data_IF_658080148407
#
_entry.id   IF_658080148407
#
_cell.length_a   1.000
_cell.length_b   1.000
_cell.length_c   1.000
_cell.angle_alpha   90.00
_cell.angle_beta   90.00
_cell.angle_gamma   90.00
#
_symmetry.space_group_name_H-M   'P 1'
#
loop_
_entity.id
_entity.type
_entity.pdbx_description
1 polymer ?
#
# COMPACT_ATOMS: atom_id res chain seq x y z
N UNK A 1 -14.88 2.58 21.30
CA UNK A 1 -14.11 1.97 20.29
C UNK A 1 -13.29 2.52 19.12
N UNK A 2 -12.62 3.13 18.86
CA UNK A 2 -12.26 3.95 17.42
C UNK A 2 -11.77 3.39 17.33
N UNK A 3 -11.76 2.73 15.99
CA UNK A 3 -10.78 1.91 15.40
C UNK A 3 -10.02 2.84 14.35
N UNK A 4 -8.60 2.67 14.94
CA UNK A 4 -7.25 3.27 14.47
C UNK A 4 -7.04 3.33 12.86
N UNK A 5 -7.51 4.10 12.03
CA UNK A 5 -7.82 3.58 10.34
C UNK A 5 -6.20 3.83 10.30
N UNK A 6 -5.07 3.05 9.95
CA UNK A 6 -3.94 3.15 9.79
C UNK A 6 -3.67 3.76 7.96
N UNK A 7 -2.90 4.88 7.93
CA UNK A 7 -2.47 5.32 6.64
C UNK A 7 -1.66 4.71 6.14
N UNK A 8 -1.35 4.15 4.69
CA UNK A 8 0.05 3.72 4.77
C UNK A 8 0.64 4.35 3.48
N UNK A 9 1.36 4.89 3.39
CA UNK A 9 2.25 6.04 2.39
C UNK A 9 2.61 5.21 0.91
N UNK A 10 2.57 5.44 -0.17
CA UNK A 10 3.44 4.68 -1.09
C UNK A 10 4.52 4.13 -0.75
N UNK A 11 5.90 4.84 -0.23
CA UNK A 11 6.97 4.33 0.48
C UNK A 11 6.68 2.95 0.86
N UNK A 12 5.83 2.80 1.97
CA UNK A 12 5.75 1.74 3.05
C UNK A 12 5.46 1.02 2.65
N UNK A 13 4.02 0.47 1.79
CA UNK A 13 3.81 -0.42 0.32
C UNK A 13 5.04 -0.62 -0.24
N UNK A 14 5.63 0.32 -1.00
CA UNK A 14 6.61 -0.09 -2.16
C UNK A 14 7.99 -1.04 -0.86
N UNK A 15 8.23 -0.68 -0.14
CA UNK A 15 9.10 -1.25 0.74
C UNK A 15 8.84 -2.54 1.21
N UNK A 16 7.44 -2.31 1.80
CA UNK A 16 6.95 -4.06 2.30
C UNK A 16 6.44 -4.74 0.99
N UNK A 17 6.06 -4.72 -0.41
CA UNK A 17 6.04 -5.40 -1.51
C UNK A 17 7.90 -5.66 -2.06
N UNK A 18 8.83 -4.75 -1.77
CA UNK A 18 10.21 -5.21 -2.96
C UNK A 18 9.75 -4.39 -4.11
N UNK A 19 8.97 -3.31 -4.05
CA UNK A 19 8.76 -2.61 -5.35
C UNK A 19 9.49 -1.14 -5.56
N UNK A 20 9.35 -0.62 -6.23
CA UNK A 20 9.69 0.47 -6.40
C UNK A 20 8.46 1.79 -6.31
N UNK A 21 8.81 2.95 -5.48
CA UNK A 21 7.45 3.82 -5.18
C UNK A 21 7.03 4.10 -6.71
N UNK A 22 7.78 4.02 -7.67
CA UNK A 22 7.40 4.72 -8.85
C UNK A 22 6.35 3.37 -9.52
N UNK A 23 6.49 2.72 -9.28
CA UNK A 23 5.76 1.39 -9.81
C UNK A 23 4.26 1.20 -9.25
N UNK A 24 3.81 1.23 -7.62
CA UNK A 24 3.23 0.92 -6.70
C UNK A 24 2.17 2.27 -6.99
N UNK A 25 2.85 3.45 -7.19
CA UNK A 25 2.50 4.95 -7.42
C UNK A 25 1.64 5.15 -8.78
N UNK A 26 2.05 4.25 -9.89
CA UNK A 26 1.25 4.31 -10.88
C UNK A 26 0.03 2.99 -11.48
N UNK A 27 0.54 2.07 -10.60
CA UNK A 27 -0.85 1.21 -9.91
C UNK A 27 -1.57 1.95 -9.91
N UNK A 28 -1.53 2.49 -8.36
CA UNK A 28 -2.61 3.02 -7.60
C UNK A 28 -3.04 4.29 -8.60
N UNK A 29 -2.33 4.79 -9.39
CA UNK A 29 -3.35 5.87 -10.41
C UNK A 29 -3.72 4.94 -11.59
N UNK A 30 -3.71 4.45 -12.41
CA UNK A 30 -4.40 3.67 -13.11
C UNK A 30 -5.42 2.68 -12.56
N UNK A 31 -5.54 2.45 -11.57
CA UNK A 31 -6.81 1.78 -11.27
C UNK A 31 -7.43 2.81 -10.08
N UNK A 32 -7.03 3.97 -9.99
CA UNK A 32 -8.04 4.46 -8.63
C UNK A 32 -7.97 4.18 -7.40
N UNK A 33 -6.51 3.78 -6.92
CA UNK A 33 -6.48 3.32 -6.02
C UNK A 33 -5.78 3.72 -4.73
N UNK A 34 -6.16 4.55 -3.45
CA UNK A 34 -5.72 4.89 -2.51
C UNK A 34 -5.96 6.68 -2.89
N UNK A 35 -6.01 7.73 -1.58
CA UNK A 35 -6.24 8.64 -1.86
C UNK A 35 -5.12 9.71 -1.67
N UNK A 36 -5.39 10.85 -2.85
CA UNK A 36 -4.29 11.85 -3.13
C UNK A 36 -3.64 12.25 -1.57
N UNK A 37 -2.93 11.59 -0.73
CA UNK A 37 -2.64 11.92 0.18
C UNK A 37 -0.96 13.26 0.58
N UNK A 38 -0.45 13.77 1.35
CA UNK A 38 0.18 15.22 1.52
C UNK A 38 1.34 14.76 0.44
N UNK A 39 1.77 16.64 0.26
CA UNK A 39 3.01 16.46 -0.38
C UNK A 39 2.70 15.57 -1.86
N UNK A 40 1.88 15.73 -2.74
CA UNK A 40 1.47 14.25 -3.60
C UNK A 40 1.97 12.93 -3.76
N UNK A 41 2.17 12.63 -2.50
CA UNK A 41 2.02 11.03 -1.93
C UNK A 41 0.56 10.49 -2.51
N UNK A 42 0.33 9.05 -2.37
CA UNK A 42 -0.61 7.84 -2.04
C UNK A 42 -0.67 7.41 -1.04
N UNK A 43 -1.53 7.47 -0.40
CA UNK A 43 -2.11 7.18 1.18
C UNK A 43 -3.12 6.14 0.58
N UNK A 44 -2.76 5.35 1.46
CA UNK A 44 -3.52 3.55 0.69
C UNK A 44 -4.08 3.52 2.31
N UNK A 45 -5.27 3.22 2.51
CA UNK A 45 -6.15 2.57 4.16
C UNK A 45 -6.29 1.16 4.01
N UNK A 46 -6.21 0.35 5.02
CA UNK A 46 -6.12 -1.40 4.85
C UNK A 46 -7.09 -1.25 4.15
N UNK A 47 -8.21 -1.34 3.84
CA UNK A 47 -9.01 -1.47 2.62
C UNK A 47 -8.67 -1.33 1.52
N UNK A 48 -7.85 -0.48 0.85
CA UNK A 48 -7.18 -0.10 -0.63
C UNK A 48 -6.28 -1.15 -0.58
N UNK A 49 -5.05 -1.81 0.39
CA UNK A 49 -4.47 -3.22 0.33
C UNK A 49 -4.76 -4.04 -0.66
N UNK A 50 -5.76 -4.84 -0.35
CA UNK A 50 -6.12 -5.95 -0.93
C UNK A 50 -6.57 -5.74 -2.65
N UNK A 51 -6.83 -4.11 -2.57
CA UNK A 51 -7.13 -3.85 -4.29
C UNK A 51 -6.10 -3.65 -4.98
N UNK A 52 -5.18 -3.28 -4.14
CA UNK A 52 -3.74 -3.07 -4.84
C UNK A 52 -2.92 -4.45 -4.73
N UNK A 53 -3.26 -5.42 -4.08
CA UNK A 53 -2.52 -6.51 -4.00
C UNK A 53 -3.06 -7.26 -5.29
N UNK A 54 -4.34 -7.28 -5.41
CA UNK A 54 -4.99 -7.74 -7.05
C UNK A 54 -4.07 -7.26 -8.58
N UNK A 55 -3.76 -6.12 -8.34
CA UNK A 55 -2.21 -5.41 -9.22
C UNK A 55 -1.15 -5.90 -9.04
N UNK A 56 -0.42 -6.32 -8.05
CA UNK A 56 0.57 -6.71 -7.79
C UNK A 56 0.88 -8.18 -8.18
N UNK A 57 2.03 -8.91 -8.57
CA UNK A 57 2.38 -9.79 -8.65
C UNK A 57 2.21 -10.92 -7.24
N UNK A 58 1.82 -12.29 -7.24
CA UNK A 58 1.48 -12.61 -6.20
C UNK A 58 3.05 -13.20 -4.99
N UNK A 59 4.34 -13.01 -5.94
CA UNK A 59 5.13 -13.16 -4.68
C UNK A 59 5.50 -12.15 -4.18
N UNK A 60 4.86 -10.96 -4.68
CA UNK A 60 5.46 -9.58 -4.21
C UNK A 60 4.25 -8.85 -3.18
N UNK A 61 2.80 -9.55 -3.14
CA UNK A 61 2.01 -9.69 -1.88
C UNK A 61 2.33 -10.34 -0.93
N UNK A 62 2.65 -11.26 -0.94
CA UNK A 62 3.00 -12.20 0.03
C UNK A 62 3.94 -11.69 0.96
N UNK A 63 5.32 -11.37 0.71
CA UNK A 63 6.09 -10.02 1.01
C UNK A 63 5.43 -9.13 1.97
N UNK A 64 4.47 -8.64 1.14
CA UNK A 64 4.14 -7.13 1.38
C UNK A 64 3.08 -7.08 2.51
N UNK A 65 2.43 -8.42 2.97
CA UNK A 65 1.29 -8.88 3.98
C UNK A 65 2.09 -9.16 5.32
N UNK A 66 3.10 -9.61 5.07
CA UNK A 66 4.42 -10.60 6.01
C UNK A 66 4.75 -9.30 6.54
N UNK A 67 5.54 -8.48 6.25
CA UNK A 67 5.81 -7.15 6.71
C UNK A 67 5.09 -5.92 7.05
N UNK A 68 3.98 -6.02 6.64
CA UNK A 68 2.05 -4.93 6.98
C UNK A 68 2.23 -6.05 8.74
N UNK A 69 2.15 -7.02 8.42
CA UNK A 69 1.30 -7.81 9.51
C UNK A 69 2.81 -7.86 11.12
N UNK A 70 3.50 -7.96 10.57
CA UNK A 70 4.91 -7.72 11.36
C UNK A 70 5.23 -6.07 11.73
N UNK A 71 4.61 -5.48 11.30
CA UNK A 71 4.72 -4.14 11.68
C UNK A 71 3.98 -3.52 12.18
N UNK A 72 3.22 -4.48 13.50
CA UNK A 72 2.66 -4.38 14.97
C UNK A 72 3.35 -4.10 16.21
N UNK A 73 4.09 -2.88 15.45
CA UNK A 73 4.66 -1.82 16.87
C UNK A 73 3.76 -0.85 16.80
#
# INVERSE_FOLDING_TARGET
MQARRRIFFTSEVAAAAGLSGTFVRRVARQHGIGDKGFRGQIAFLDSDLPRLEKHLRRPIVENMRKLLENAKL
#
